data_IF_292322953763
#
_entry.id   IF_292322953763
#
_cell.length_a   1.000
_cell.length_b   1.000
_cell.length_c   1.000
_cell.angle_alpha   90.00
_cell.angle_beta   90.00
_cell.angle_gamma   90.00
#
_symmetry.space_group_name_H-M   'P 1'
#
loop_
_entity.id
_entity.type
_entity.pdbx_description
1 polymer ?
#
# COMPACT_ATOMS: atom_id res chain seq x y z
N UNK A 1 8.22 -27.74 36.21
CA UNK A 1 8.28 -26.19 36.71
C UNK A 1 8.15 -25.56 35.05
N UNK A 2 8.68 -25.70 33.77
CA UNK A 2 8.25 -25.03 32.41
C UNK A 2 6.98 -24.71 32.41
N UNK A 3 5.81 -25.39 32.59
CA UNK A 3 4.73 -24.54 32.34
C UNK A 3 4.13 -24.04 32.93
N UNK A 4 4.47 -23.53 34.31
CA UNK A 4 4.30 -22.30 35.26
C UNK A 4 5.06 -20.93 34.13
N UNK A 5 6.34 -21.22 34.33
CA UNK A 5 7.19 -20.23 33.75
C UNK A 5 6.70 -19.60 32.24
N UNK A 6 6.43 -21.22 31.52
CA UNK A 6 5.88 -20.31 29.99
C UNK A 6 5.06 -19.38 30.23
N UNK A 7 3.62 -19.88 31.35
CA UNK A 7 2.47 -18.88 32.20
C UNK A 7 2.61 -17.28 32.40
N UNK A 8 3.56 -17.15 33.08
CA UNK A 8 4.47 -15.99 33.15
C UNK A 8 4.44 -15.49 32.49
N UNK A 9 5.55 -15.78 31.03
CA UNK A 9 5.93 -15.11 29.91
C UNK A 9 4.40 -14.48 28.96
N UNK A 10 3.74 -15.41 28.88
CA UNK A 10 2.81 -15.35 28.26
C UNK A 10 1.49 -14.62 28.31
N UNK A 11 1.71 -14.28 29.59
CA UNK A 11 0.40 -13.25 30.55
C UNK A 11 1.36 -11.98 30.46
N UNK A 12 2.80 -11.83 30.52
CA UNK A 12 3.70 -10.23 29.59
C UNK A 12 2.86 -10.19 28.70
N UNK A 13 3.28 -11.01 27.31
CA UNK A 13 2.77 -10.93 26.00
C UNK A 13 1.13 -10.32 26.11
N UNK A 14 0.92 -10.78 26.50
CA UNK A 14 -0.81 -10.60 26.68
C UNK A 14 -0.93 -8.86 27.36
N UNK A 15 -0.57 -8.92 28.33
CA UNK A 15 -0.60 -7.64 28.99
C UNK A 15 0.04 -6.33 27.61
N UNK A 16 1.33 -6.89 27.27
CA UNK A 16 1.76 -5.58 26.43
C UNK A 16 0.81 -5.32 24.86
N UNK A 17 0.27 -6.93 24.86
CA UNK A 17 -0.92 -6.44 23.85
C UNK A 17 -1.96 -5.65 24.02
N UNK A 18 -2.63 -5.77 25.14
CA UNK A 18 -3.99 -4.64 26.14
C UNK A 18 -3.14 -3.48 26.34
N UNK A 19 -2.39 -3.53 27.00
CA UNK A 19 -1.65 -2.33 27.18
C UNK A 19 -1.36 -1.36 26.08
N UNK A 20 -0.89 -1.54 24.64
CA UNK A 20 -0.70 -0.97 23.28
C UNK A 20 -2.01 -1.21 22.53
N UNK A 21 -2.78 -1.84 22.71
CA UNK A 21 -4.22 -1.43 21.85
C UNK A 21 -3.92 -2.64 20.31
N UNK A 22 -2.91 -3.56 21.28
CA UNK A 22 -2.40 -4.29 19.36
C UNK A 22 -3.49 -5.34 19.07
N UNK A 23 -3.61 -5.35 17.68
CA UNK A 23 -4.90 -6.24 17.45
C UNK A 23 -4.39 -7.52 17.65
N UNK A 24 -5.24 -8.75 18.22
CA UNK A 24 -5.48 -10.27 18.29
C UNK A 24 -4.72 -10.75 17.16
N UNK A 25 -4.88 -10.62 16.10
CA UNK A 25 -4.63 -11.43 15.19
C UNK A 25 -3.12 -10.80 14.84
N UNK A 26 -2.62 -10.32 15.70
CA UNK A 26 -0.83 -9.79 15.30
C UNK A 26 -0.15 -10.94 15.72
N UNK A 27 -0.19 -11.97 16.72
CA UNK A 27 -0.22 -13.18 17.21
C UNK A 27 -0.18 -14.38 15.84
N UNK A 28 -0.70 -13.92 14.86
CA UNK A 28 -0.32 -14.92 13.96
C UNK A 28 0.59 -14.79 12.53
N UNK A 29 0.78 -13.18 13.33
CA UNK A 29 2.16 -12.66 12.17
C UNK A 29 3.36 -13.39 12.11
N UNK A 30 4.16 -14.13 11.25
CA UNK A 30 5.34 -14.36 11.35
C UNK A 30 6.48 -14.23 11.99
N UNK A 31 6.53 -12.67 11.60
CA UNK A 31 7.11 -11.70 12.09
C UNK A 31 7.43 -11.38 13.77
N UNK A 32 6.21 -12.25 14.39
CA UNK A 32 6.23 -11.69 15.68
C UNK A 32 6.48 -13.47 16.42
N UNK A 33 6.27 -14.29 15.94
CA UNK A 33 7.07 -15.76 15.97
C UNK A 33 8.58 -15.66 15.69
N UNK A 34 9.11 -14.88 14.89
CA UNK A 34 10.50 -14.79 14.36
C UNK A 34 11.29 -14.07 15.84
N UNK A 35 10.09 -12.96 16.29
CA UNK A 35 10.66 -11.65 17.14
C UNK A 35 10.73 -13.01 18.65
N UNK A 36 9.81 -13.92 19.19
CA UNK A 36 10.00 -14.72 19.91
C UNK A 36 11.24 -15.88 19.75
N UNK A 37 11.91 -16.60 18.46
CA UNK A 37 12.50 -17.43 18.11
C UNK A 37 14.03 -16.50 18.18
N UNK A 38 13.86 -15.17 17.87
CA UNK A 38 15.34 -14.66 18.30
C UNK A 38 15.71 -13.65 19.33
N UNK A 39 14.81 -13.80 20.69
CA UNK A 39 14.98 -13.22 22.07
C UNK A 39 15.12 -14.63 22.04
N UNK A 40 14.75 -15.71 21.97
CA UNK A 40 14.85 -16.61 23.39
C UNK A 40 16.62 -17.80 22.74
N UNK A 41 16.95 -17.10 21.55
CA UNK A 41 18.28 -17.68 21.11
C UNK A 41 19.22 -16.66 21.58
N UNK A 42 18.87 -15.06 21.27
CA UNK A 42 19.75 -14.26 22.15
C UNK A 42 20.37 -14.62 23.39
N UNK A 43 19.47 -14.82 24.14
CA UNK A 43 19.26 -15.30 25.43
C UNK A 43 19.28 -14.33 26.75
N UNK A 44 19.91 -13.89 27.65
CA UNK A 44 20.36 -13.16 28.44
C UNK A 44 20.60 -11.94 28.46
N UNK A 45 20.31 -10.89 28.55
CA UNK A 45 20.97 -9.53 28.44
C UNK A 45 20.65 -8.74 27.22
N UNK A 46 19.50 -9.53 26.45
CA UNK A 46 19.04 -8.71 25.59
C UNK A 46 18.76 -7.05 25.83
N UNK A 47 18.98 -6.28 25.35
CA UNK A 47 18.73 -4.60 25.55
C UNK A 47 16.96 -4.43 24.91
N UNK A 48 16.15 -3.86 25.19
CA UNK A 48 14.82 -3.52 24.65
C UNK A 48 15.41 -2.44 23.42
N UNK A 49 15.13 -2.55 22.13
CA UNK A 49 15.55 -1.53 21.43
C UNK A 49 14.68 0.13 21.81
N UNK A 50 15.56 1.45 21.58
CA UNK A 50 14.78 2.30 22.17
C UNK A 50 14.01 2.65 21.03
N UNK A 51 13.10 4.01 21.24
CA UNK A 51 12.10 4.09 20.58
C UNK A 51 12.69 5.25 19.36
N UNK A 52 14.00 5.58 19.68
CA UNK A 52 15.02 6.40 18.40
C UNK A 52 15.00 4.99 17.52
N UNK A 53 16.00 4.18 17.69
CA UNK A 53 16.40 2.94 16.90
C UNK A 53 14.70 2.39 16.03
N UNK A 54 13.77 2.13 16.93
CA UNK A 54 12.90 1.79 15.86
C UNK A 54 12.54 2.81 14.48
N UNK A 55 12.41 4.09 15.58
CA UNK A 55 11.26 5.05 14.38
C UNK A 55 12.32 5.22 13.08
N UNK A 56 13.92 5.83 13.89
CA UNK A 56 14.55 6.29 12.95
C UNK A 56 15.63 4.95 12.14
N UNK A 57 16.29 4.51 12.70
CA UNK A 57 17.61 3.53 12.40
C UNK A 57 17.06 2.47 11.73
N UNK A 58 16.25 2.10 12.62
CA UNK A 58 15.50 0.47 11.71
C UNK A 58 14.32 1.22 10.75
N UNK A 59 13.68 2.20 10.70
CA UNK A 59 12.79 2.16 9.76
C UNK A 59 13.57 2.73 8.71
N UNK A 60 14.69 3.33 8.55
CA UNK A 60 15.73 3.69 7.45
C UNK A 60 15.71 2.55 6.71
N UNK A 61 16.19 1.65 7.59
CA UNK A 61 16.98 0.52 6.97
C UNK A 61 15.94 -0.33 6.00
N UNK A 62 14.38 -0.61 6.67
CA UNK A 62 13.14 -1.43 6.03
C UNK A 62 12.93 -0.26 4.92
N UNK A 63 13.10 0.86 4.59
CA UNK A 63 12.90 1.85 3.46
C UNK A 63 14.11 1.17 2.32
N UNK A 64 15.27 1.33 2.82
CA UNK A 64 16.32 1.31 1.97
C UNK A 64 16.06 -0.44 1.14
N UNK A 65 15.80 -1.28 2.32
CA UNK A 65 15.45 -2.43 1.18
C UNK A 65 14.46 -2.45 0.70
N UNK A 66 13.38 -1.97 0.95
CA UNK A 66 11.58 -2.23 0.28
C UNK A 66 12.27 -1.19 -1.25
N UNK A 67 13.00 0.16 -1.14
CA UNK A 67 13.87 1.04 -2.20
C UNK A 67 14.48 -0.31 -3.02
N UNK A 68 15.28 -1.07 -2.96
CA UNK A 68 15.93 -1.97 -3.33
C UNK A 68 15.09 -3.19 -4.34
N UNK A 69 14.22 -3.65 -3.30
CA UNK A 69 13.25 -4.51 -3.86
C UNK A 69 12.37 -3.58 -5.22
N UNK A 70 12.24 -2.73 -5.05
CA UNK A 70 11.41 -1.76 -6.08
C UNK A 70 12.29 -1.58 -7.35
N UNK A 71 13.79 -1.78 -7.32
CA UNK A 71 14.76 -1.58 -8.50
C UNK A 71 14.31 -3.12 -9.25
N UNK A 72 14.54 -3.79 -8.46
CA UNK A 72 14.26 -5.24 -9.11
C UNK A 72 12.86 -5.19 -9.93
N UNK A 73 11.59 -4.66 -9.47
CA UNK A 73 10.66 -4.45 -10.08
C UNK A 73 10.70 -3.63 -11.44
N UNK A 74 11.25 -2.64 -11.36
CA UNK A 74 11.55 -1.39 -12.35
C UNK A 74 12.03 -1.86 -13.60
N UNK A 75 13.24 -2.96 -13.31
CA UNK A 75 13.93 -4.05 -13.79
C UNK A 75 13.16 -4.97 -14.72
N UNK A 76 11.91 -5.74 -14.16
CA UNK A 76 11.07 -6.37 -14.82
C UNK A 76 10.39 -5.38 -15.68
N UNK A 77 9.95 -4.31 -15.23
CA UNK A 77 8.35 -3.58 -15.91
C UNK A 77 9.36 -3.22 -17.54
N UNK A 78 10.69 -2.94 -17.65
CA UNK A 78 11.15 -2.62 -19.18
C UNK A 78 10.94 -4.02 -19.77
N UNK A 79 10.71 -4.98 -19.35
CA UNK A 79 10.73 -6.44 -20.07
C UNK A 79 9.59 -6.73 -20.68
N UNK A 80 8.49 -6.67 -19.80
CA UNK A 80 7.27 -6.88 -19.62
C UNK A 80 5.96 -6.01 -19.91
N UNK A 81 6.33 -4.77 -19.46
CA UNK A 81 5.75 -3.80 -19.03
C UNK A 81 4.99 -3.97 -17.88
N UNK A 82 4.10 -2.72 -17.34
CA UNK A 82 2.83 -2.95 -16.08
C UNK A 82 1.80 -1.82 -16.06
N UNK A 83 1.10 -2.02 -15.41
CA UNK A 83 -0.25 -1.70 -14.92
C UNK A 83 0.08 -0.68 -13.99
N UNK A 84 -0.35 0.77 -13.99
CA UNK A 84 -0.88 1.69 -12.71
C UNK A 84 -2.21 1.37 -12.42
N UNK A 85 -2.52 1.26 -10.85
CA UNK A 85 -3.47 0.92 -10.43
C UNK A 85 -3.98 2.45 -9.31
N UNK A 86 -4.49 3.23 -9.54
CA UNK A 86 -4.86 4.04 -8.77
C UNK A 86 -6.33 4.09 -7.75
N UNK A 87 -6.38 4.14 -6.61
CA UNK A 87 -7.49 4.42 -5.53
C UNK A 87 -7.39 5.26 -5.02
N UNK A 88 -8.40 6.15 -5.00
CA UNK A 88 -8.66 7.14 -3.42
C UNK A 88 -9.74 7.22 -2.71
N UNK A 89 -9.42 7.35 -1.60
CA UNK A 89 -10.28 7.15 -0.71
C UNK A 89 -10.29 8.58 0.13
N UNK A 90 -11.37 8.42 1.12
CA UNK A 90 -11.39 10.08 2.07
C UNK A 90 -11.83 9.59 3.63
N UNK A 91 -10.76 9.94 4.04
CA UNK A 91 -11.34 9.16 5.80
C UNK A 91 -12.36 9.94 6.63
N UNK A 92 -12.76 9.29 7.70
CA UNK A 92 -13.70 10.36 8.58
C UNK A 92 -13.72 11.76 8.95
N UNK A 93 -12.15 12.12 8.87
CA UNK A 93 -11.76 13.59 8.72
C UNK A 93 -11.54 14.08 7.92
N UNK A 94 -12.10 14.17 6.36
CA UNK A 94 -12.06 14.49 5.37
C UNK A 94 -10.62 14.58 4.58
N UNK A 95 -9.65 13.51 5.09
CA UNK A 95 -8.48 13.91 4.47
C UNK A 95 -8.72 12.94 3.48
N UNK A 96 -8.37 13.15 2.16
CA UNK A 96 -8.38 12.60 1.03
C UNK A 96 -7.04 11.86 0.71
N UNK A 97 -6.65 10.86 0.20
CA UNK A 97 -5.61 10.15 -0.40
C UNK A 97 -5.90 9.48 -1.56
N UNK A 98 -5.31 9.06 -2.22
CA UNK A 98 -5.09 8.74 -3.44
C UNK A 98 -3.70 7.38 -3.45
N UNK A 99 -3.80 6.18 -3.49
CA UNK A 99 -2.83 4.90 -3.60
C UNK A 99 -2.70 4.92 -4.92
N UNK A 100 -1.04 4.56 -4.95
CA UNK A 100 -0.73 4.14 -6.17
C UNK A 100 -0.17 2.70 -6.01
N UNK A 101 -0.58 1.82 -7.01
CA UNK A 101 0.11 0.67 -6.81
C UNK A 101 0.55 0.69 -8.32
N UNK A 102 1.70 -0.63 -8.68
CA UNK A 102 2.21 -0.91 -10.21
C UNK A 102 2.06 -2.72 -9.79
N UNK A 103 1.06 -3.10 -11.05
CA UNK A 103 1.42 -4.50 -11.47
C UNK A 103 1.91 -4.92 -12.60
N UNK A 104 2.24 -6.20 -12.43
CA UNK A 104 3.41 -6.66 -13.36
C UNK A 104 3.12 -8.22 -13.08
N UNK A 105 3.92 -9.17 -13.92
CA UNK A 105 3.76 -10.69 -13.85
C UNK A 105 4.93 -10.82 -12.84
N UNK A 106 5.59 -10.69 -12.24
CA UNK A 106 6.14 -10.57 -11.16
C UNK A 106 5.56 -10.35 -9.86
N UNK A 107 4.11 -9.47 -9.74
CA UNK A 107 3.14 -9.14 -8.67
C UNK A 107 2.64 -7.93 -8.58
N UNK A 108 2.29 -7.54 -7.53
CA UNK A 108 1.63 -6.03 -7.50
C UNK A 108 2.47 -5.11 -6.34
N UNK A 109 2.99 -4.25 -6.53
CA UNK A 109 3.40 -3.79 -5.04
C UNK A 109 2.95 -2.28 -5.37
N UNK A 110 2.85 -1.05 -3.94
CA UNK A 110 2.62 -0.33 -3.61
C UNK A 110 4.07 0.61 -3.69
N UNK A 111 3.41 1.77 -4.33
CA UNK A 111 4.43 2.52 -4.87
C UNK A 111 4.66 3.63 -3.92
N UNK A 112 3.81 4.44 -3.71
CA UNK A 112 3.52 5.43 -2.41
C UNK A 112 1.59 5.85 -2.66
N UNK A 113 1.66 6.86 -1.53
CA UNK A 113 0.68 7.35 -1.80
C UNK A 113 0.56 9.11 -1.67
N UNK A 114 -0.45 9.70 -2.27
CA UNK A 114 -0.75 11.44 -2.50
C UNK A 114 -1.76 11.72 -1.43
N UNK A 115 -1.41 12.69 -0.63
CA UNK A 115 -2.13 13.31 0.14
C UNK A 115 -3.55 14.15 -0.90
N UNK A 116 -4.47 14.02 -1.33
CA UNK A 116 -5.07 15.20 -2.33
C UNK A 116 -6.24 15.92 -1.74
N UNK A 117 -6.21 16.13 -0.33
CA UNK A 117 -7.32 16.94 0.48
C UNK A 117 -7.00 18.35 0.07
N UNK A 118 -5.92 19.10 -0.01
CA UNK A 118 -5.73 20.00 -0.72
C UNK A 118 -6.14 20.07 -2.73
N UNK A 119 -5.83 18.84 -3.21
CA UNK A 119 -5.83 19.21 -4.69
C UNK A 119 -7.60 19.39 -4.95
N UNK A 120 -7.72 20.19 -5.74
CA UNK A 120 -9.44 20.13 -6.66
C UNK A 120 -9.54 18.96 -7.31
N UNK A 121 -10.33 18.53 -6.95
CA UNK A 121 -10.31 17.08 -7.64
C UNK A 121 -10.92 17.65 -9.18
N UNK A 122 -10.70 18.21 -9.83
CA UNK A 122 -11.09 18.04 -11.43
C UNK A 122 -10.25 17.36 -12.31
N UNK A 123 -11.08 17.06 -13.52
CA UNK A 123 -10.14 16.27 -14.43
C UNK A 123 -8.97 16.63 -14.68
N UNK A 124 -8.36 17.73 -15.04
CA UNK A 124 -7.45 18.55 -15.07
C UNK A 124 -5.99 18.56 -14.31
N UNK A 125 -6.74 18.34 -13.21
CA UNK A 125 -5.44 17.83 -11.82
C UNK A 125 -5.21 16.49 -11.65
N UNK A 126 -6.12 15.89 -11.54
CA UNK A 126 -6.32 14.34 -11.77
C UNK A 126 -5.92 14.33 -12.72
N UNK A 127 -5.73 14.57 -14.12
CA UNK A 127 -4.93 14.30 -15.14
C UNK A 127 -3.37 14.48 -14.63
N UNK A 128 -2.87 15.72 -14.06
CA UNK A 128 -1.93 16.22 -14.16
C UNK A 128 -1.00 15.07 -13.14
N UNK A 129 -1.67 14.71 -11.91
CA UNK A 129 -1.45 13.94 -10.70
C UNK A 129 -1.39 12.33 -11.82
N UNK A 130 -2.24 12.25 -11.92
CA UNK A 130 -1.82 10.76 -12.80
C UNK A 130 -0.45 10.42 -13.86
N UNK A 131 -0.32 11.68 -14.77
CA UNK A 131 0.41 12.23 -15.66
C UNK A 131 1.76 12.20 -14.84
N UNK A 132 2.22 12.57 -14.05
CA UNK A 132 3.48 12.71 -13.13
C UNK A 132 3.69 11.49 -12.42
N UNK A 133 2.49 10.40 -12.28
CA UNK A 133 3.23 8.69 -11.80
C UNK A 133 3.52 8.19 -12.72
N UNK A 134 2.73 8.60 -13.95
CA UNK A 134 3.40 7.57 -15.32
C UNK A 134 5.03 8.54 -15.31
N UNK A 135 5.22 9.14 -15.70
CA UNK A 135 7.02 9.55 -15.64
C UNK A 135 7.68 9.09 -14.41
N UNK A 136 7.07 8.79 -13.17
CA UNK A 136 7.95 8.31 -12.52
C UNK A 136 8.48 6.55 -12.52
N UNK A 137 7.16 6.18 -13.20
CA UNK A 137 7.09 4.59 -13.90
C UNK A 137 8.14 4.21 -14.67
N UNK A 138 7.95 5.22 -15.74
CA UNK A 138 8.50 5.49 -16.90
C UNK A 138 7.21 4.94 -17.99
N UNK A 139 7.21 6.01 -18.62
CA UNK A 139 5.77 6.26 -20.01
C UNK A 139 6.09 4.72 -20.66
N UNK A 140 7.13 4.34 -21.01
CA UNK A 140 7.84 3.51 -21.91
C UNK A 140 7.25 2.44 -21.37
N UNK A 141 7.32 1.77 -19.69
CA UNK A 141 7.06 0.92 -19.46
C UNK A 141 5.68 0.46 -18.84
N UNK A 142 4.83 1.69 -19.22
CA UNK A 142 3.19 1.51 -18.92
C UNK A 142 1.91 1.14 -19.65
N UNK A 143 1.52 0.38 -19.98
CA UNK A 143 0.56 -0.51 -20.48
C UNK A 143 -0.86 0.33 -20.48
N UNK A 144 -0.83 0.30 -18.93
CA UNK A 144 -2.65 0.19 -18.63
C UNK A 144 -2.69 1.31 -17.19
N UNK A 145 -3.26 2.17 -17.44
CA UNK A 145 -3.71 2.95 -16.25
C UNK A 145 -5.56 2.46 -15.71
N UNK A 146 -5.46 2.12 -14.81
CA UNK A 146 -6.77 1.35 -14.04
C UNK A 146 -6.68 2.81 -12.81
N UNK A 147 -8.52 3.00 -12.69
CA UNK A 147 -8.72 4.39 -11.77
C UNK A 147 -9.94 3.97 -11.32
N UNK A 148 -10.99 4.58 -10.50
CA UNK A 148 -12.16 4.68 -10.19
C UNK A 148 -12.79 5.57 -11.39
N UNK A 149 -14.29 4.79 -11.47
CA UNK A 149 -15.21 5.00 -12.54
C UNK A 149 -15.83 6.37 -12.07
N UNK A 150 -14.89 7.58 -11.51
CA UNK A 150 -15.88 8.65 -11.04
C UNK A 150 -15.26 9.73 -12.09
N UNK A 151 -16.72 10.82 -12.48
CA UNK A 151 -16.16 11.08 -13.65
C UNK A 151 -14.92 12.30 -14.27
N UNK A 152 -14.64 12.49 -13.42
CA UNK A 152 -13.23 13.11 -12.90
C UNK A 152 -12.34 12.90 -13.22
N UNK A 153 -12.23 11.06 -12.97
CA UNK A 153 -10.85 9.76 -13.31
C UNK A 153 -11.24 9.47 -14.59
N UNK A 154 -12.41 9.33 -14.96
CA UNK A 154 -13.10 8.92 -16.19
C UNK A 154 -12.59 10.13 -17.52
N UNK A 155 -12.49 11.33 -17.51
CA UNK A 155 -12.51 12.33 -17.99
C UNK A 155 -11.08 12.77 -18.31
N UNK A 156 -10.17 12.48 -17.03
CA UNK A 156 -8.70 12.18 -16.66
C UNK A 156 -7.89 11.28 -17.76
N UNK A 157 -8.79 10.15 -17.47
CA UNK A 157 -8.31 8.99 -18.42
C UNK A 157 -8.43 9.13 -19.39
N UNK A 158 -9.31 9.54 -20.37
CA UNK A 158 -9.13 10.35 -22.20
C UNK A 158 -8.88 11.00 -22.23
N UNK A 159 -7.84 12.39 -21.23
CA UNK A 159 -7.22 13.33 -21.51
C UNK A 159 -6.06 12.75 -21.72
N UNK A 160 -5.49 11.67 -21.05
CA UNK A 160 -3.86 10.90 -20.79
C UNK A 160 -3.91 10.22 -22.24
N UNK A 161 -4.96 9.25 -22.14
CA UNK A 161 -4.67 8.60 -23.58
C UNK A 161 -4.50 9.08 -25.05
N UNK A 162 -5.09 10.75 -25.04
CA UNK A 162 -5.19 11.22 -26.13
C UNK A 162 -3.70 12.01 -26.01
N UNK A 163 -3.25 12.15 -24.65
CA UNK A 163 -1.83 12.79 -24.98
C UNK A 163 -0.76 11.51 -24.63
N UNK A 164 -0.61 10.20 -24.45
CA UNK A 164 0.08 9.00 -24.33
C UNK A 164 -0.73 7.85 -25.13
N UNK A 165 -0.41 7.48 -26.91
CA UNK A 165 -0.56 6.88 -27.83
C UNK A 165 -0.74 5.39 -26.97
N UNK A 166 0.58 5.13 -26.29
CA UNK A 166 0.27 2.91 -25.42
C UNK A 166 -0.23 3.61 -24.67
N UNK A 167 -0.77 4.36 -24.04
CA UNK A 167 -1.59 3.82 -22.37
C UNK A 167 -3.34 3.70 -22.72
N UNK A 168 -3.47 2.78 -22.07
CA UNK A 168 -5.27 2.48 -22.10
C UNK A 168 -5.62 2.46 -20.73
N UNK A 169 -6.31 3.11 -20.54
CA UNK A 169 -6.69 3.71 -19.80
C UNK A 169 -8.05 2.96 -19.43
N UNK A 170 -8.81 2.19 -17.89
CA UNK A 170 -9.92 1.23 -17.77
C UNK A 170 -10.69 1.58 -16.79
N UNK A 171 -11.85 1.53 -15.92
CA UNK A 171 -12.49 1.72 -15.01
C UNK A 171 -12.16 0.60 -13.96
N UNK A 172 -11.92 0.85 -12.96
CA UNK A 172 -11.59 -0.27 -11.70
C UNK A 172 -13.07 -1.32 -11.58
N UNK A 173 -12.60 -2.70 -11.95
CA UNK A 173 -13.88 -3.55 -12.09
C UNK A 173 -14.20 -3.60 -10.93
N UNK A 174 -13.81 -4.13 -9.57
CA UNK A 174 -14.26 -4.19 -8.32
C UNK A 174 -15.25 -2.57 -7.70
N UNK A 175 -14.56 -1.17 -8.25
CA UNK A 175 -15.64 -0.05 -8.41
C UNK A 175 -16.71 -0.26 -9.23
N UNK A 176 -16.99 -0.62 -10.22
CA UNK A 176 -17.76 -0.57 -10.96
C UNK A 176 -18.80 -1.82 -10.65
N UNK A 177 -18.51 -3.15 -10.01
CA UNK A 177 -19.44 -4.23 -9.69
C UNK A 177 -19.96 -3.77 -8.47
N UNK A 178 -19.73 -2.57 -7.49
CA UNK A 178 -19.73 -1.85 -6.54
C UNK A 178 -21.02 -1.11 -6.59
N UNK A 179 -20.53 -0.56 -7.34
CA UNK A 179 -21.93 0.35 -8.23
C UNK A 179 -23.12 -0.16 -8.80
N UNK A 180 -22.81 -1.29 -9.58
CA UNK A 180 -23.81 -2.49 -9.85
C UNK A 180 -24.49 -2.61 -8.67
N UNK A 181 -24.14 -3.61 -7.42
CA UNK A 181 -24.74 -3.93 -6.32
C UNK A 181 -25.36 -2.41 -5.88
N UNK A 182 -24.94 -1.38 -5.11
CA UNK A 182 -25.60 -0.32 -4.90
C UNK A 182 -26.69 0.08 -5.78
N UNK A 183 -26.70 0.00 -7.13
CA UNK A 183 -28.36 -0.26 -7.78
C UNK A 183 -29.16 -0.68 -7.78
N UNK A 184 -28.72 -2.11 -7.48
CA UNK A 184 -29.98 -3.09 -7.30
C UNK A 184 -30.37 -3.05 -5.44
N UNK A 185 -29.26 -2.78 -4.78
CA UNK A 185 -30.02 -2.15 -3.64
C UNK A 185 -31.09 -0.92 -3.49
N UNK A 186 -30.99 0.15 -4.04
CA UNK A 186 -31.72 0.98 -4.49
C UNK A 186 -33.34 0.91 -5.00
N UNK A 187 -33.54 -0.46 -6.28
CA UNK A 187 -34.51 -0.68 -6.60
C UNK A 187 -34.75 -1.53 -5.83
N UNK A 188 -34.54 -1.66 -4.89
CA UNK A 188 -35.27 -3.27 -4.23
C UNK A 188 -35.54 -2.88 -2.79
#
# INVERSE_FOLDING_TARGET
MFKKERNIVIQQIARFFYTSAIPFNCVKNPEFLQIIDMISRFGIGLKPPSYHEIRVTCLKKEVDLSQQMLEEYKAEWKKTSCSIMSDGWSDKKRKSICNFLVNSPKGTIFLYLINTSNISKTAKKVCQMLDEVLDRVGEENVMQLVTDNAANYKLAGEMLTQKRKCLFWTPCAAHCLDLMLEDFEKKY
#
